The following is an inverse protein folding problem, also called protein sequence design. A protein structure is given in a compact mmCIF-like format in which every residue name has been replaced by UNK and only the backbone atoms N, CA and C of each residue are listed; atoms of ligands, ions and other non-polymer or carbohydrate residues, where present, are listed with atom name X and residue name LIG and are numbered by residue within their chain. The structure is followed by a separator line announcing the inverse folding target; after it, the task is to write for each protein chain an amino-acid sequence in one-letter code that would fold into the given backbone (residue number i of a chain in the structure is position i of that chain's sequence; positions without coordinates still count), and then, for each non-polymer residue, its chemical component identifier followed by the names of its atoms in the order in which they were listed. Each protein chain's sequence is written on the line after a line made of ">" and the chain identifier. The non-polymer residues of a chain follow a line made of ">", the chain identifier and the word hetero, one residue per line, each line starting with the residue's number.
data_IF_693295496235
#
_entry.id   IF_693295496235
#
_cell.length_a   1.000
_cell.length_b   1.000
_cell.length_c   1.000
_cell.angle_alpha   90.00
_cell.angle_beta   90.00
_cell.angle_gamma   90.00
#
_symmetry.space_group_name_H-M   'P 1'
#
loop_
_entity.id
_entity.type
_entity.pdbx_description
1 polymer ?
#
# COMPACT_ATOMS: atom_id res chain seq x y z
N UNK A 1 8.81 -20.80 -15.72
CA UNK A 1 8.00 -19.89 -15.52
C UNK A 1 8.10 -18.60 -16.11
N UNK A 2 7.58 -17.81 -16.16
CA UNK A 2 7.02 -16.37 -17.15
C UNK A 2 7.60 -15.28 -15.99
N UNK A 3 8.82 -14.97 -16.13
CA UNK A 3 9.72 -13.53 -15.58
C UNK A 3 8.30 -12.68 -15.28
N UNK A 4 7.59 -12.38 -16.36
CA UNK A 4 6.33 -11.30 -16.09
C UNK A 4 5.21 -11.57 -15.00
N UNK A 5 4.97 -12.73 -14.61
CA UNK A 5 3.88 -13.28 -14.10
C UNK A 5 4.35 -13.42 -12.14
N UNK A 6 5.67 -13.66 -12.23
CA UNK A 6 6.33 -13.60 -11.23
C UNK A 6 6.37 -12.17 -10.69
N UNK A 7 6.68 -11.46 -11.64
CA UNK A 7 6.96 -9.63 -11.13
C UNK A 7 5.78 -8.93 -10.71
N UNK A 8 4.68 -9.39 -11.58
CA UNK A 8 3.21 -8.66 -11.25
C UNK A 8 2.42 -9.78 -9.87
N UNK A 9 3.30 -10.92 -9.12
CA UNK A 9 2.56 -11.54 -8.29
C UNK A 9 3.54 -10.83 -7.26
N UNK A 10 4.44 -10.36 -7.33
CA UNK A 10 5.51 -10.00 -6.12
C UNK A 10 5.08 -8.27 -5.95
N UNK A 11 4.74 -7.93 -6.97
CA UNK A 11 3.79 -6.42 -6.63
C UNK A 11 2.74 -6.77 -5.96
N UNK A 12 1.62 -7.69 -6.21
CA UNK A 12 0.60 -7.46 -5.81
C UNK A 12 1.16 -7.73 -4.44
N UNK A 13 1.59 -8.90 -3.97
CA UNK A 13 2.13 -8.94 -2.35
C UNK A 13 2.65 -8.01 -1.96
N UNK A 14 3.82 -7.19 -2.60
CA UNK A 14 4.15 -5.75 -2.22
C UNK A 14 3.04 -4.74 -1.69
N UNK A 15 1.90 -4.45 -2.72
CA UNK A 15 0.84 -4.00 -2.88
C UNK A 15 -0.12 -3.92 -1.39
N UNK A 16 -0.33 -5.25 -1.17
CA UNK A 16 -0.64 -6.27 0.33
C UNK A 16 -0.06 -5.40 1.32
N UNK A 17 1.05 -5.79 1.53
CA UNK A 17 2.40 -5.70 2.39
C UNK A 17 2.11 -3.81 2.75
N UNK A 18 1.80 -2.99 1.80
CA UNK A 18 1.86 -1.40 2.19
C UNK A 18 0.51 -1.53 2.89
N UNK A 19 -0.49 -1.87 2.50
CA UNK A 19 -2.17 -1.53 2.58
C UNK A 19 -1.87 -1.88 4.07
N UNK A 20 -1.45 -3.36 4.59
CA UNK A 20 -1.27 -3.90 6.30
C UNK A 20 -0.79 -3.21 7.05
N UNK A 21 0.84 -2.39 6.32
CA UNK A 21 1.52 -1.43 7.02
C UNK A 21 1.00 -0.42 7.86
N UNK A 22 0.16 0.29 6.24
CA UNK A 22 -0.90 1.90 6.70
C UNK A 22 -1.73 1.66 8.09
N UNK A 23 -2.55 0.34 7.51
CA UNK A 23 -3.53 0.17 9.17
C UNK A 23 -2.68 -0.03 10.56
N UNK A 24 -1.41 -0.75 10.82
CA UNK A 24 -0.88 -0.63 11.35
C UNK A 24 -0.27 0.65 12.17
N UNK A 25 0.42 1.31 10.96
CA UNK A 25 0.90 2.54 11.79
C UNK A 25 -0.87 3.54 11.84
N UNK A 26 -1.92 3.40 11.40
CA UNK A 26 -2.69 4.15 11.65
C UNK A 26 -3.47 3.65 12.98
N UNK A 27 -3.58 2.20 12.96
CA UNK A 27 -3.86 2.08 14.60
C UNK A 27 -2.79 2.04 16.30
N UNK A 28 -1.85 1.91 15.14
CA UNK A 28 -0.77 1.88 16.29
C UNK A 28 -0.41 3.14 17.04
N UNK A 29 -0.36 4.24 15.92
CA UNK A 29 -0.19 6.00 16.50
C UNK A 29 -1.62 6.79 16.64
N UNK A 30 -2.65 5.85 16.70
CA UNK A 30 -4.05 7.27 16.59
C UNK A 30 -4.02 7.55 18.13
N UNK A 31 -3.53 6.92 18.86
CA UNK A 31 -3.64 7.26 20.29
C UNK A 31 -2.73 8.82 20.81
N UNK A 32 -1.40 8.49 20.03
CA UNK A 32 -0.60 9.33 20.58
C UNK A 32 -0.48 10.61 19.77
N UNK A 33 -0.72 10.62 18.39
CA UNK A 33 -1.16 11.24 17.23
C UNK A 33 -1.69 11.35 16.16
N UNK A 34 -2.85 11.64 16.19
CA UNK A 34 -4.15 11.05 15.16
C UNK A 34 -3.92 11.98 14.10
N UNK A 35 -3.84 12.67 14.48
CA UNK A 35 -3.52 14.06 12.83
C UNK A 35 -2.34 13.23 12.01
N UNK A 36 -1.20 13.29 12.38
CA UNK A 36 -0.22 12.50 11.85
C UNK A 36 -0.29 11.28 11.46
N UNK A 37 -1.32 10.49 12.58
CA UNK A 37 -1.22 8.86 11.99
C UNK A 37 -2.33 9.25 10.60
N UNK A 38 -3.62 9.62 10.53
CA UNK A 38 -4.23 9.94 9.90
C UNK A 38 -3.17 10.36 8.45
N UNK A 39 -2.62 11.28 8.37
CA UNK A 39 -2.22 11.96 6.99
C UNK A 39 -0.70 10.90 6.46
N UNK A 40 -0.65 10.05 7.56
CA UNK A 40 0.72 8.77 6.92
C UNK A 40 -0.34 7.76 6.02
N UNK A 41 -1.49 7.92 6.88
CA UNK A 41 -2.16 6.97 6.69
C UNK A 41 -3.17 7.07 4.59
N UNK A 42 -3.21 7.87 4.59
CA UNK A 42 -3.74 8.66 3.54
C UNK A 42 -2.91 8.35 2.46
N UNK A 43 -1.08 8.96 2.70
CA UNK A 43 -0.61 9.27 1.61
C UNK A 43 -0.05 7.33 1.53
N UNK A 44 0.23 6.48 2.37
CA UNK A 44 0.05 4.99 1.87
C UNK A 44 -0.54 4.93 1.05
N UNK A 45 -2.40 4.59 1.20
CA UNK A 45 -3.56 4.43 0.65
C UNK A 45 -3.54 5.30 -0.84
N UNK A 46 -2.62 6.73 -0.84
CA UNK A 46 -2.64 6.98 -2.21
C UNK A 46 -1.43 6.70 -3.07
N UNK A 47 -0.48 5.91 -2.62
CA UNK A 47 0.82 5.09 -3.10
C UNK A 47 0.32 3.92 -3.29
N UNK A 48 -0.72 3.46 -3.18
CA UNK A 48 -0.94 1.74 -3.00
C UNK A 48 -1.93 1.87 -4.00
N UNK A 49 -2.88 3.24 -4.48
CA UNK A 49 -3.78 3.46 -5.56
C UNK A 49 -2.88 3.66 -6.43
N UNK A 50 -2.23 4.51 -6.70
CA UNK A 50 -1.35 4.71 -7.63
C UNK A 50 -0.69 3.75 -8.33
N UNK A 51 -0.16 2.91 -7.24
CA UNK A 51 0.77 1.86 -7.81
C UNK A 51 -0.36 0.79 -8.61
N UNK A 52 -1.40 0.17 -7.40
CA UNK A 52 -2.45 -0.24 -8.02
C UNK A 52 -3.15 -0.12 -10.00
N UNK A 53 -3.04 1.39 -10.00
CA UNK A 53 -3.71 1.69 -11.42
C UNK A 53 -2.72 1.35 -12.40
N UNK A 54 -1.33 1.61 -11.95
CA UNK A 54 -0.02 1.61 -12.83
C UNK A 54 0.12 0.26 -13.12
N UNK A 55 0.22 -0.45 -12.60
CA UNK A 55 0.31 -2.07 -12.36
C UNK A 55 -0.27 -3.25 -12.95
N UNK A 56 -2.42 -2.68 -12.31
CA UNK A 56 -3.22 -3.64 -12.70
C UNK A 56 -4.32 -3.01 -13.82
N UNK A 57 -4.24 -1.49 -13.78
CA UNK A 57 -5.26 -0.74 -14.68
C UNK A 57 -4.52 -0.62 -15.90
N UNK A 58 -3.50 0.29 -15.94
CA UNK A 58 -2.64 0.72 -17.11
C UNK A 58 -1.47 -0.63 -18.21
N UNK A 59 -1.53 -2.21 -17.48
CA UNK A 59 -1.27 -3.03 -18.72
C UNK A 59 -2.34 -3.70 -19.61
#
# INVERSE_FOLDING_TARGET
>A
MNLKIIHKLLLGVFVLFLLFSAIVILVGDYLNDPLLSIVIFIVILYVVYYLGIKFFMNE
#
